data_IF_712253596019
#
_entry.id   IF_712253596019
#
_cell.length_a   1.000
_cell.length_b   1.000
_cell.length_c   1.000
_cell.angle_alpha   90.00
_cell.angle_beta   90.00
_cell.angle_gamma   90.00
#
_symmetry.space_group_name_H-M   'P 1'
#
loop_
_entity.id
_entity.type
_entity.pdbx_description
1 polymer ?
#
# COMPACT_ATOMS: atom_id res chain seq x y z
N UNK A 1 -44.23 -9.49 18.14
CA UNK A 1 -42.98 -9.06 18.05
C UNK A 1 -42.67 -9.24 16.21
N UNK A 2 -42.53 -8.24 15.68
CA UNK A 2 -42.20 -8.27 14.22
C UNK A 2 -40.56 -7.62 14.71
N UNK A 3 -39.92 -9.10 14.14
CA UNK A 3 -38.24 -8.93 13.68
C UNK A 3 -38.64 -8.07 12.72
N UNK A 4 -37.59 -7.24 12.51
CA UNK A 4 -37.04 -6.34 11.84
C UNK A 4 -35.95 -6.88 11.22
N UNK A 5 -36.24 -7.99 10.26
CA UNK A 5 -34.80 -8.78 9.64
C UNK A 5 -34.39 -7.92 8.45
N UNK A 6 -34.57 -6.73 8.29
CA UNK A 6 -33.20 -5.45 7.94
C UNK A 6 -32.24 -5.34 8.76
N UNK A 7 -32.26 -5.36 9.91
CA UNK A 7 -31.28 -5.60 11.18
C UNK A 7 -30.03 -6.41 10.65
N UNK A 8 -29.83 -7.91 10.83
CA UNK A 8 -28.92 -8.52 10.06
C UNK A 8 -28.15 -8.40 8.80
N UNK A 9 -28.66 -7.12 8.04
CA UNK A 9 -27.43 -6.88 7.30
C UNK A 9 -26.73 -5.24 7.19
N UNK A 10 -27.21 -4.56 8.63
CA UNK A 10 -26.66 -3.37 8.62
C UNK A 10 -25.37 -3.40 8.80
N UNK A 11 -24.44 -2.39 8.06
CA UNK A 11 -23.15 -2.33 8.58
C UNK A 11 -22.94 -1.67 10.01
N UNK A 12 -23.92 -0.88 10.86
CA UNK A 12 -24.04 -0.66 11.87
C UNK A 12 -23.82 -1.95 13.00
N UNK A 13 -24.47 -3.20 12.61
CA UNK A 13 -24.76 -4.31 13.27
C UNK A 13 -22.99 -5.02 13.56
N UNK A 14 -22.63 -5.09 11.79
CA UNK A 14 -21.38 -5.88 11.25
C UNK A 14 -20.33 -5.23 12.57
N UNK A 15 -19.73 -3.71 12.31
CA UNK A 15 -19.01 -2.86 12.95
C UNK A 15 -19.66 -3.30 14.39
N UNK A 16 -20.50 -2.85 15.09
CA UNK A 16 -21.12 -3.45 16.48
C UNK A 16 -20.83 -4.77 17.36
N UNK A 17 -21.10 -5.82 15.92
CA UNK A 17 -20.32 -6.72 16.23
C UNK A 17 -18.95 -6.93 16.96
N UNK A 18 -17.72 -6.74 15.54
CA UNK A 18 -16.59 -6.11 16.10
C UNK A 18 -16.04 -5.61 17.18
N UNK A 19 -16.53 -4.41 17.45
CA UNK A 19 -16.51 -3.78 18.89
C UNK A 19 -16.60 -4.39 19.81
N UNK A 20 -17.67 -5.29 19.84
CA UNK A 20 -17.88 -6.02 21.03
C UNK A 20 -17.09 -6.86 21.09
N UNK A 21 -16.63 -7.71 19.92
CA UNK A 21 -15.89 -8.77 19.71
C UNK A 21 -14.70 -8.54 20.63
N UNK A 22 -13.83 -6.75 20.13
CA UNK A 22 -12.53 -6.46 20.53
C UNK A 22 -12.53 -6.19 22.04
N UNK A 23 -13.82 -5.87 22.50
CA UNK A 23 -14.16 -5.45 24.20
C UNK A 23 -13.59 -6.67 24.59
N UNK A 24 -14.33 -7.93 24.34
CA UNK A 24 -14.61 -9.06 24.53
C UNK A 24 -13.39 -9.57 25.09
N UNK A 25 -12.39 -9.86 23.53
CA UNK A 25 -11.10 -10.13 23.78
C UNK A 25 -10.02 -9.50 24.90
N UNK A 26 -9.96 -8.11 25.19
CA UNK A 26 -9.34 -7.38 25.85
C UNK A 26 -9.40 -7.84 27.06
N UNK A 27 -10.91 -7.49 27.80
CA UNK A 27 -11.40 -8.16 28.46
C UNK A 27 -10.89 -9.41 29.54
N UNK A 28 -10.50 -10.27 28.28
CA UNK A 28 -10.64 -11.56 28.54
C UNK A 28 -8.98 -11.80 29.24
N UNK A 29 -8.18 -10.84 29.37
CA UNK A 29 -6.90 -10.59 29.93
C UNK A 29 -6.72 -9.89 31.06
N UNK A 30 -7.41 -8.38 31.16
CA UNK A 30 -7.32 -7.71 32.08
C UNK A 30 -8.94 -7.35 32.34
N UNK A 31 -9.25 -6.72 33.70
CA UNK A 31 -10.42 -6.03 33.76
C UNK A 31 -10.01 -4.94 32.83
N UNK A 32 -11.50 -4.31 32.58
CA UNK A 32 -11.57 -2.83 31.76
C UNK A 32 -12.68 -1.77 32.34
N UNK A 33 -12.27 -1.17 32.79
CA UNK A 33 -13.20 -0.10 33.28
C UNK A 33 -14.04 0.72 32.11
N UNK A 34 -15.07 1.39 32.30
CA UNK A 34 -15.79 2.01 31.26
C UNK A 34 -15.13 3.23 30.52
N UNK A 35 -14.21 3.80 31.18
CA UNK A 35 -13.48 4.53 30.52
C UNK A 35 -12.58 3.92 29.02
N UNK A 36 -11.85 2.91 29.50
CA UNK A 36 -11.45 1.72 28.59
C UNK A 36 -12.35 1.51 27.64
N UNK A 37 -13.38 0.88 27.85
CA UNK A 37 -15.17 0.64 27.38
C UNK A 37 -15.10 1.55 25.87
N UNK A 38 -15.39 2.75 26.68
CA UNK A 38 -15.79 3.93 25.94
C UNK A 38 -14.73 4.19 24.91
N UNK A 39 -13.27 3.87 25.07
CA UNK A 39 -12.13 4.30 24.15
C UNK A 39 -11.72 3.17 23.02
N UNK A 40 -12.25 1.98 23.35
CA UNK A 40 -12.47 0.65 21.94
C UNK A 40 -13.83 0.74 21.47
N UNK A 41 -14.51 1.27 21.79
CA UNK A 41 -15.79 2.10 20.91
C UNK A 41 -15.37 2.98 19.94
N UNK A 42 -14.76 4.15 20.37
CA UNK A 42 -14.73 5.23 19.58
C UNK A 42 -13.63 4.89 18.83
N UNK A 43 -12.91 4.25 18.77
CA UNK A 43 -11.50 4.06 17.81
C UNK A 43 -12.06 2.26 17.11
N UNK A 44 -12.73 2.00 17.51
CA UNK A 44 -13.10 0.53 16.48
C UNK A 44 -14.74 1.16 15.99
N UNK A 45 -15.22 1.61 16.40
CA UNK A 45 -16.76 2.30 15.89
C UNK A 45 -16.53 3.54 15.39
N UNK A 46 -17.69 4.13 15.40
CA UNK A 46 -18.03 5.69 15.37
C UNK A 46 -18.20 5.91 16.93
N UNK A 47 -17.81 7.08 16.55
CA UNK A 47 -17.74 8.56 17.05
C UNK A 47 -19.36 8.02 18.57
N UNK A 48 -20.09 8.32 17.91
CA UNK A 48 -21.84 8.60 18.80
C UNK A 48 -22.04 6.72 19.39
N UNK A 49 -21.53 5.79 18.79
CA UNK A 49 -21.57 4.25 19.14
C UNK A 49 -21.12 4.36 20.90
N UNK A 50 -20.71 4.58 21.32
CA UNK A 50 -20.95 4.89 22.71
C UNK A 50 -21.90 5.02 23.83
N UNK A 51 -22.70 6.37 22.82
CA UNK A 51 -24.04 6.10 23.58
C UNK A 51 -24.82 5.12 23.31
N UNK A 52 -24.91 4.16 22.45
CA UNK A 52 -25.60 3.09 22.15
C UNK A 52 -25.15 2.15 22.80
N UNK A 53 -23.99 1.50 22.31
CA UNK A 53 -23.07 0.05 22.77
C UNK A 53 -22.80 0.69 24.66
N UNK A 54 -22.66 1.13 25.04
CA UNK A 54 -22.49 1.15 26.55
C UNK A 54 -22.97 0.60 27.71
N UNK A 55 -24.78 1.31 27.38
CA UNK A 55 -25.74 1.16 28.14
C UNK A 55 -25.98 -0.15 28.17
N UNK A 56 -26.01 -0.52 26.90
CA UNK A 56 -26.15 -2.31 26.48
C UNK A 56 -26.03 -3.32 27.19
N UNK A 57 -24.04 -2.85 27.12
CA UNK A 57 -23.22 -4.04 27.86
C UNK A 57 -22.88 -3.76 29.31
N UNK A 58 -23.30 -2.33 29.73
CA UNK A 58 -23.39 -2.53 31.36
C UNK A 58 -24.61 -2.50 31.91
N UNK A 59 -25.28 -2.08 31.08
CA UNK A 59 -26.87 -2.29 31.76
C UNK A 59 -27.80 -3.43 31.79
N UNK A 60 -26.73 -4.22 31.11
CA UNK A 60 -27.68 -6.08 31.09
C UNK A 60 -28.19 -6.32 29.41
N UNK A 61 -28.26 -5.78 28.94
CA UNK A 61 -29.31 -5.68 28.02
C UNK A 61 -28.14 -6.91 27.16
N UNK A 62 -27.50 -6.89 27.02
CA UNK A 62 -25.74 -7.40 26.13
C UNK A 62 -25.08 -8.24 27.30
N UNK A 63 -25.55 -9.43 28.08
CA UNK A 63 -24.66 -10.04 28.85
C UNK A 63 -23.63 -10.15 28.98
N UNK A 64 -22.62 -9.54 28.43
CA UNK A 64 -21.17 -10.17 27.45
C UNK A 64 -20.24 -9.57 28.91
N UNK A 65 -20.54 -8.61 29.64
CA UNK A 65 -19.72 -8.25 30.23
C UNK A 65 -19.98 -8.71 32.20
N UNK A 66 -19.20 -8.89 32.76
CA UNK A 66 -19.79 -8.86 34.32
C UNK A 66 -18.66 -7.77 35.09
N UNK A 67 -19.20 -6.94 36.38
CA UNK A 67 -18.08 -6.73 37.50
C UNK A 67 -17.06 -7.81 37.49
N UNK A 68 -16.04 -7.28 37.65
CA UNK A 68 -14.80 -7.88 38.19
C UNK A 68 -14.94 -8.23 39.84
N UNK A 69 -14.80 -9.23 40.43
CA UNK A 69 -14.49 -9.52 42.13
C UNK A 69 -13.74 -8.43 42.70
N UNK A 70 -12.62 -7.71 42.26
CA UNK A 70 -11.72 -6.96 42.78
C UNK A 70 -12.48 -5.59 42.40
N UNK A 71 -13.00 -5.07 42.02
CA UNK A 71 -13.75 -3.74 41.87
C UNK A 71 -15.29 -4.03 41.31
N UNK A 72 -15.80 -2.86 41.72
CA UNK A 72 -17.01 -2.95 41.08
C UNK A 72 -16.98 -1.82 39.66
N UNK A 73 -16.20 -1.24 39.93
CA UNK A 73 -15.52 -0.03 38.22
C UNK A 73 -14.95 -0.76 37.27
N UNK A 74 -14.44 -2.27 37.57
CA UNK A 74 -13.89 -2.75 36.52
C UNK A 74 -15.13 -4.15 35.68
N UNK A 75 -15.33 -4.51 34.89
CA UNK A 75 -15.69 -5.25 33.65
C UNK A 75 -14.94 -6.17 33.61
N UNK A 76 -15.29 -7.56 33.78
CA UNK A 76 -14.57 -8.90 32.53
C UNK A 76 -15.44 -9.74 31.88
N UNK A 77 -15.07 -9.79 30.93
CA UNK A 77 -16.01 -10.90 29.98
C UNK A 77 -16.72 -12.25 30.59
N UNK A 78 -17.75 -12.69 30.24
CA UNK A 78 -18.07 -13.75 30.42
C UNK A 78 -17.74 -14.51 29.69
N UNK A 79 -17.09 -14.84 28.76
CA UNK A 79 -16.47 -16.20 28.28
C UNK A 79 -15.30 -16.22 28.27
N UNK A 80 -15.25 -17.32 28.27
CA UNK A 80 -13.76 -17.81 29.12
C UNK A 80 -12.67 -18.25 27.33
N UNK A 81 -13.25 -18.31 26.13
CA UNK A 81 -12.88 -18.90 25.30
C UNK A 81 -12.75 -17.82 24.05
N UNK A 82 -11.49 -17.39 23.43
CA UNK A 82 -11.24 -16.51 22.79
C UNK A 82 -10.93 -17.80 21.25
N UNK A 83 -10.91 -17.30 19.94
CA UNK A 83 -11.74 -16.17 19.33
C UNK A 83 -12.82 -15.88 18.84
N UNK A 84 -13.43 -14.57 19.08
CA UNK A 84 -14.43 -14.10 18.36
C UNK A 84 -14.57 -14.28 16.84
N UNK A 85 -14.16 -15.02 16.37
CA UNK A 85 -14.12 -14.97 15.05
C UNK A 85 -15.42 -14.88 14.02
N UNK A 86 -15.96 -13.80 13.07
CA UNK A 86 -16.91 -13.76 12.65
C UNK A 86 -16.80 -14.88 11.73
N UNK A 87 -17.83 -15.38 11.03
CA UNK A 87 -17.95 -16.56 10.13
C UNK A 87 -17.41 -15.82 8.55
N UNK A 88 -17.09 -15.96 7.67
CA UNK A 88 -16.74 -15.41 6.59
C UNK A 88 -18.18 -15.52 5.98
N UNK A 89 -18.63 -14.67 5.18
CA UNK A 89 -19.68 -14.98 4.52
C UNK A 89 -19.61 -15.34 2.93
N UNK A 90 -20.29 -15.85 2.04
CA UNK A 90 -20.14 -16.90 1.04
C UNK A 90 -19.60 -15.94 -0.17
N UNK A 91 -19.97 -14.48 0.01
CA UNK A 91 -19.28 -13.70 -0.87
C UNK A 91 -18.11 -13.55 -0.81
N UNK A 92 -17.36 -13.28 0.74
CA UNK A 92 -16.08 -13.34 1.16
C UNK A 92 -15.21 -14.74 0.85
N UNK A 93 -15.58 -15.74 0.93
CA UNK A 93 -15.27 -16.73 1.03
C UNK A 93 -14.69 -16.92 -0.83
N UNK A 94 -16.10 -16.57 -1.93
CA UNK A 94 -15.81 -16.72 -3.05
C UNK A 94 -14.87 -15.69 -3.42
N UNK A 95 -14.54 -14.64 -2.87
CA UNK A 95 -13.48 -13.39 -3.06
C UNK A 95 -12.27 -13.76 -2.88
N UNK A 96 -11.80 -14.21 -1.74
CA UNK A 96 -10.40 -14.37 -1.13
C UNK A 96 -10.25 -15.88 -2.14
N UNK A 97 -11.54 -16.83 -2.52
CA UNK A 97 -10.60 -17.78 -3.30
C UNK A 97 -10.56 -17.20 -4.71
N UNK A 98 -11.15 -16.21 -5.29
CA UNK A 98 -10.80 -15.67 -6.37
C UNK A 98 -9.25 -15.21 -6.42
N UNK A 99 -9.03 -14.07 -4.84
CA UNK A 99 -7.51 -14.47 -4.93
C UNK A 99 -6.60 -14.53 -4.87
N UNK A 100 -6.84 -16.34 -4.56
CA UNK A 100 -5.57 -17.40 -3.99
C UNK A 100 -4.89 -17.62 -5.64
N UNK A 101 -6.01 -17.30 -6.80
CA UNK A 101 -5.14 -17.90 -8.37
C UNK A 101 -4.37 -16.53 -8.23
N UNK A 102 -4.28 -15.69 -8.18
CA UNK A 102 -3.58 -14.53 -8.33
C UNK A 102 -2.22 -14.50 -7.62
N UNK A 103 -1.33 -14.84 -8.81
CA UNK A 103 0.19 -14.59 -8.63
C UNK A 103 0.95 -14.17 -7.18
N UNK A 104 0.08 -12.80 -7.07
CA UNK A 104 0.65 -11.66 -6.48
C UNK A 104 0.46 -11.86 -5.21
N UNK A 105 -0.86 -12.38 -4.94
CA UNK A 105 -1.51 -12.28 -3.60
C UNK A 105 -1.09 -13.97 -2.90
N UNK A 106 -0.01 -14.83 -3.81
CA UNK A 106 0.23 -16.03 -3.05
C UNK A 106 1.90 -15.54 -2.71
N UNK A 107 2.13 -14.62 -2.74
CA UNK A 107 3.59 -13.73 -2.56
C UNK A 107 3.71 -13.28 -0.84
N UNK A 108 2.49 -13.46 -0.15
CA UNK A 108 2.23 -12.73 1.03
C UNK A 108 2.06 -14.27 2.19
N UNK A 109 1.66 -15.43 1.26
CA UNK A 109 1.71 -16.38 2.28
C UNK A 109 2.78 -17.80 2.22
N UNK A 110 2.74 -18.59 3.09
CA UNK A 110 3.67 -19.62 2.56
C UNK A 110 2.93 -20.57 2.13
N UNK A 111 3.55 -21.66 1.76
CA UNK A 111 2.94 -22.93 1.06
C UNK A 111 1.98 -23.86 1.69
N UNK A 112 2.21 -23.91 3.28
CA UNK A 112 1.28 -24.08 3.97
C UNK A 112 0.11 -23.54 4.25
N UNK A 113 0.24 -22.42 4.61
CA UNK A 113 -0.83 -20.95 4.48
C UNK A 113 -1.80 -21.40 3.45
N UNK A 114 -1.10 -21.41 2.20
CA UNK A 114 -2.15 -21.58 1.07
C UNK A 114 -2.82 -23.27 0.81
N UNK A 115 -2.42 -23.84 1.30
CA UNK A 115 -3.20 -25.33 1.05
C UNK A 115 -4.04 -25.16 2.07
N UNK A 116 -4.07 -24.75 3.54
CA UNK A 116 -4.97 -24.84 4.17
C UNK A 116 -6.33 -23.83 3.94
N UNK A 117 -6.04 -22.84 3.51
CA UNK A 117 -7.09 -21.78 2.53
C UNK A 117 -7.91 -22.90 1.76
N UNK A 118 -6.91 -23.49 0.61
CA UNK A 118 -7.40 -24.15 -0.22
C UNK A 118 -8.67 -25.57 0.08
N UNK A 119 -8.32 -25.77 1.72
CA UNK A 119 -8.93 -26.66 1.97
C UNK A 119 -9.75 -26.45 2.89
N UNK A 120 -9.84 -25.20 3.20
CA UNK A 120 -11.21 -24.33 3.83
C UNK A 120 -11.97 -23.94 3.34
N UNK A 121 -11.67 -23.52 1.45
CA UNK A 121 -12.14 -23.37 0.90
C UNK A 121 -12.67 -24.20 -0.40
N UNK A 122 -12.46 -25.51 -0.21
CA UNK A 122 -12.87 -26.42 -1.15
C UNK A 122 -14.41 -26.50 -1.65
N UNK A 123 -15.11 -26.60 -0.60
CA UNK A 123 -16.69 -25.96 -1.25
C UNK A 123 -17.21 -24.75 -1.76
N UNK A 124 -16.31 -23.89 -2.04
CA UNK A 124 -16.43 -22.21 -2.42
C UNK A 124 -16.54 -22.03 -3.90
N UNK A 125 -16.89 -21.75 -5.01
CA UNK A 125 -16.50 -21.33 -6.15
C UNK A 125 -15.93 -20.17 -6.14
N UNK A 126 -15.25 -19.73 -6.57
CA UNK A 126 -14.21 -18.44 -6.79
C UNK A 126 -15.38 -17.41 -7.17
N UNK A 127 -15.05 -16.02 -6.77
CA UNK A 127 -16.00 -15.20 -7.10
C UNK A 127 -15.90 -14.85 -9.09
N UNK A 128 -14.56 -14.97 -9.66
CA UNK A 128 -14.18 -14.38 -10.91
C UNK A 128 -12.66 -15.35 -11.10
N UNK A 129 -12.30 -15.98 -12.53
CA UNK A 129 -11.43 -16.36 -12.70
C UNK A 129 -10.02 -15.13 -13.49
N UNK A 130 -8.94 -14.90 -13.29
CA UNK A 130 -8.15 -14.31 -13.81
C UNK A 130 -8.33 -14.38 -15.41
N UNK A 131 -8.42 -15.54 -15.75
CA UNK A 131 -8.51 -15.61 -16.96
C UNK A 131 -9.51 -14.77 -17.86
N UNK A 132 -11.16 -14.38 -17.12
CA UNK A 132 -11.92 -13.50 -17.44
C UNK A 132 -11.89 -12.49 -17.70
N UNK A 133 -10.31 -11.55 -17.50
CA UNK A 133 -10.00 -10.85 -17.75
C UNK A 133 -9.01 -10.09 -18.45
N UNK A 134 -8.87 -9.42 -19.71
CA UNK A 134 -8.01 -8.52 -20.72
C UNK A 134 -6.89 -7.78 -19.59
N UNK A 135 -5.77 -8.09 -19.44
CA UNK A 135 -5.03 -7.19 -18.80
C UNK A 135 -4.47 -6.05 -20.12
N UNK A 136 -4.69 -4.86 -20.58
CA UNK A 136 -4.09 -4.43 -21.87
C UNK A 136 -2.92 -3.86 -21.88
N UNK A 137 -2.35 -2.86 -20.44
CA UNK A 137 -1.54 -1.99 -19.91
C UNK A 137 -0.74 -2.08 -19.45
N UNK A 138 -0.90 -4.16 -18.63
CA UNK A 138 0.80 -4.16 -18.09
C UNK A 138 1.58 -4.76 -18.93
N UNK A 139 2.85 -4.36 -18.55
CA UNK A 139 3.73 -4.87 -19.30
C UNK A 139 4.24 -6.50 -18.93
N UNK A 140 4.41 -6.93 -20.55
CA UNK A 140 4.99 -8.55 -20.20
C UNK A 140 6.01 -8.83 -19.27
N UNK A 141 7.15 -7.49 -18.80
CA UNK A 141 8.19 -8.18 -18.61
C UNK A 141 8.07 -7.83 -17.27
N UNK A 142 7.17 -8.50 -16.44
CA UNK A 142 6.68 -8.12 -14.82
C UNK A 142 7.57 -9.36 -14.07
N UNK A 143 7.24 -8.93 -12.18
CA UNK A 143 8.59 -9.84 -11.92
C UNK A 143 8.17 -11.45 -11.82
N UNK A 144 9.38 -12.26 -11.46
CA UNK A 144 8.83 -13.88 -11.80
C UNK A 144 8.13 -14.03 -10.70
N UNK A 145 6.53 -13.83 -10.17
CA UNK A 145 5.97 -13.94 -8.82
C UNK A 145 5.49 -15.58 -8.92
N UNK A 146 5.71 -16.23 -9.88
CA UNK A 146 5.55 -17.65 -9.67
C UNK A 146 6.63 -18.94 -9.02
N UNK A 147 8.18 -17.60 -9.18
CA UNK A 147 9.21 -18.17 -8.49
C UNK A 147 9.46 -18.88 -7.12
N UNK A 148 9.58 -19.88 -6.28
CA UNK A 148 9.53 -20.42 -5.33
C UNK A 148 10.59 -19.19 -4.56
N UNK A 149 11.65 -19.32 -4.97
CA UNK A 149 12.93 -17.82 -4.62
C UNK A 149 12.44 -16.70 -4.38
N UNK A 150 11.27 -16.18 -5.20
CA UNK A 150 11.31 -14.83 -4.89
C UNK A 150 9.87 -14.61 -4.58
N UNK A 151 9.41 -16.13 -4.11
CA UNK A 151 8.41 -15.88 -2.93
C UNK A 151 8.82 -15.98 -1.51
N UNK A 152 9.86 -16.89 -1.40
CA UNK A 152 10.64 -16.97 0.07
C UNK A 152 11.35 -15.06 0.34
N UNK A 153 12.15 -14.76 -0.45
CA UNK A 153 12.58 -13.52 -0.85
C UNK A 153 11.96 -12.45 0.06
N UNK A 154 10.98 -12.43 -1.15
CA UNK A 154 9.66 -11.58 -0.72
C UNK A 154 9.27 -11.57 1.00
N UNK A 155 8.47 -12.83 1.65
CA UNK A 155 8.56 -13.56 2.82
C UNK A 155 9.50 -13.36 3.82
N UNK A 156 10.68 -13.46 3.34
CA UNK A 156 12.13 -12.75 4.53
C UNK A 156 11.77 -11.40 4.47
N UNK A 157 11.58 -10.29 3.25
CA UNK A 157 11.21 -9.00 3.51
C UNK A 157 10.08 -8.38 4.31
N UNK A 158 9.05 -8.87 4.15
CA UNK A 158 7.83 -9.16 5.12
C UNK A 158 8.22 -9.19 6.20
N UNK A 159 8.72 -10.45 6.90
CA UNK A 159 9.06 -10.90 8.19
C UNK A 159 9.85 -9.42 8.57
N UNK A 160 10.79 -9.16 8.02
CA UNK A 160 12.28 -8.23 8.57
C UNK A 160 11.74 -6.73 8.68
N UNK A 161 10.95 -6.58 7.69
CA UNK A 161 9.99 -5.26 7.61
C UNK A 161 9.06 -5.20 9.01
N UNK A 162 8.11 -6.32 9.36
CA UNK A 162 7.53 -6.18 11.11
C UNK A 162 8.41 -6.64 12.00
N UNK A 163 10.15 -7.41 11.63
CA UNK A 163 10.41 -7.37 13.12
C UNK A 163 11.61 -6.07 13.13
N UNK A 164 11.08 -5.01 12.05
CA UNK A 164 12.68 -3.77 11.77
C UNK A 164 13.85 -4.52 12.48
N UNK A 165 14.42 -5.66 11.33
CA UNK A 165 15.56 -6.11 11.10
C UNK A 165 16.23 -6.31 9.87
N UNK A 166 17.72 -5.99 10.16
CA UNK A 166 18.61 -5.77 9.11
C UNK A 166 18.40 -6.96 8.15
N UNK A 167 18.78 -6.61 7.05
CA UNK A 167 18.62 -8.17 5.86
C UNK A 167 20.14 -7.98 5.37
N UNK A 168 20.94 -8.69 5.65
CA UNK A 168 22.03 -8.93 4.04
C UNK A 168 21.83 -9.44 3.05
N UNK A 169 21.49 -8.55 1.99
CA UNK A 169 21.05 -9.16 0.55
C UNK A 169 22.35 -8.97 -0.99
N UNK A 170 22.61 -10.15 -1.24
CA UNK A 170 23.34 -10.15 -2.35
C UNK A 170 22.15 -9.49 -3.67
N UNK A 171 23.07 -8.34 -4.47
CA UNK A 171 22.24 -7.63 -5.52
C UNK A 171 22.57 -7.40 -6.91
N UNK A 172 21.84 -7.72 -7.84
CA UNK A 172 22.60 -7.79 -9.44
C UNK A 172 22.34 -6.16 -9.57
N UNK A 173 23.63 -5.61 -9.62
CA UNK A 173 23.74 -4.10 -10.05
C UNK A 173 23.32 -3.74 -11.33
N UNK A 174 22.86 -2.59 -11.85
CA UNK A 174 22.24 -2.11 -13.22
C UNK A 174 23.81 -2.73 -14.50
N UNK A 175 24.71 -2.15 -13.87
CA UNK A 175 26.13 -2.79 -14.56
C UNK A 175 26.42 -4.14 -14.87
N UNK A 176 25.56 -5.17 -13.91
CA UNK A 176 25.67 -6.40 -14.10
C UNK A 176 26.89 -6.96 -12.72
N UNK A 177 26.95 -5.88 -11.80
CA UNK A 177 28.19 -6.19 -10.83
C UNK A 177 27.12 -6.83 -9.56
N UNK A 178 27.77 -7.90 -8.72
CA UNK A 178 26.99 -8.59 -7.81
C UNK A 178 27.64 -7.41 -6.37
N UNK A 179 26.72 -6.85 -6.35
CA UNK A 179 27.06 -5.97 -4.71
C UNK A 179 25.90 -6.93 -3.58
N UNK A 180 27.09 -7.32 -2.31
CA UNK A 180 26.20 -7.64 -1.01
C UNK A 180 26.79 -6.26 -0.14
N UNK A 181 25.33 -6.14 0.64
CA UNK A 181 25.14 -5.13 1.46
C UNK A 181 24.55 -5.04 2.85
N UNK A 182 23.91 -4.90 3.65
CA UNK A 182 23.52 -4.78 4.64
C UNK A 182 22.57 -3.33 4.59
N UNK A 183 21.24 -4.35 4.28
CA UNK A 183 20.09 -2.75 4.41
C UNK A 183 19.17 -3.28 5.80
N UNK A 184 18.40 -2.18 6.05
CA UNK A 184 17.43 -1.94 6.70
C UNK A 184 16.16 -1.77 5.43
N UNK A 185 15.23 -2.97 5.56
CA UNK A 185 13.67 -3.03 4.98
C UNK A 185 12.73 -2.15 5.27
N UNK A 186 12.33 -0.91 4.75
CA UNK A 186 11.60 -0.12 4.86
C UNK A 186 9.72 -0.30 4.37
N UNK A 187 9.70 -0.27 3.71
CA UNK A 187 8.71 -0.31 2.82
C UNK A 187 8.75 -1.32 0.99
N UNK A 188 7.75 -1.94 0.74
CA UNK A 188 7.43 -1.93 0.11
C UNK A 188 6.38 -1.09 -1.22
N UNK A 189 7.26 -1.17 -2.56
CA UNK A 189 6.30 -0.72 -3.20
C UNK A 189 6.15 -1.54 -4.53
N UNK A 190 4.63 -1.62 -5.21
CA UNK A 190 3.88 -2.12 -5.90
C UNK A 190 4.01 -1.08 -7.55
N UNK A 191 4.52 -1.55 -8.59
CA UNK A 191 4.34 -0.86 -9.87
C UNK A 191 3.08 -1.73 -10.67
N UNK A 192 2.08 -1.13 -10.18
CA UNK A 192 1.17 -1.85 -11.24
C UNK A 192 1.44 -1.70 -12.51
N UNK A 193 1.70 -0.75 -13.50
CA UNK A 193 1.97 -0.82 -14.90
C UNK A 193 3.04 -1.64 -15.30
N UNK A 194 4.04 -1.88 -14.38
CA UNK A 194 5.39 -2.79 -14.36
C UNK A 194 5.65 -3.85 -14.26
N UNK A 195 4.41 -4.23 -13.17
CA UNK A 195 4.31 -5.51 -12.75
C UNK A 195 5.62 -5.94 -11.49
N UNK A 196 6.16 -4.58 -11.06
CA UNK A 196 7.52 -5.02 -10.37
C UNK A 196 7.44 -4.25 -8.67
N UNK A 197 8.08 -5.27 -7.89
CA UNK A 197 8.20 -4.94 -6.74
C UNK A 197 9.44 -4.09 -6.27
N UNK A 198 9.32 -2.83 -5.37
CA UNK A 198 10.48 -1.95 -4.83
C UNK A 198 10.79 -2.57 -3.63
N UNK A 199 11.93 -2.38 -3.40
CA UNK A 199 12.17 -2.09 -1.58
C UNK A 199 13.11 -1.24 -1.62
N UNK A 200 12.03 -0.02 -0.59
CA UNK A 200 12.69 0.76 0.12
C UNK A 200 13.55 0.35 0.96
N UNK A 201 14.88 0.47 1.16
CA UNK A 201 15.75 0.18 2.30
C UNK A 201 16.61 1.29 2.44
N UNK A 202 16.86 1.18 4.07
CA UNK A 202 17.94 2.11 4.76
C UNK A 202 19.41 1.38 4.80
N UNK A 203 20.59 2.22 4.02
CA UNK A 203 21.89 1.79 4.34
C UNK A 203 22.54 2.11 5.45
N UNK A 204 23.55 1.98 6.10
CA UNK A 204 24.01 2.68 6.86
C UNK A 204 25.14 3.30 6.04
N UNK A 205 25.79 3.94 5.84
CA UNK A 205 27.38 4.04 5.09
C UNK A 205 28.30 4.20 6.29
N UNK A 206 29.88 3.77 5.74
CA UNK A 206 30.61 3.99 6.82
C UNK A 206 31.08 5.08 7.85
N UNK A 207 30.49 6.06 7.20
CA UNK A 207 30.83 7.42 7.88
C UNK A 207 29.42 7.62 8.96
N UNK A 208 28.72 6.69 9.08
CA UNK A 208 27.24 6.41 9.79
C UNK A 208 26.19 7.52 9.17
N UNK A 209 26.31 8.20 7.82
CA UNK A 209 24.79 8.70 7.63
C UNK A 209 24.14 7.28 6.82
N UNK A 210 22.82 7.86 6.80
CA UNK A 210 21.75 6.91 7.12
C UNK A 210 21.24 6.91 4.89
N UNK A 211 21.37 6.39 4.25
CA UNK A 211 20.67 6.44 2.71
C UNK A 211 19.67 5.66 2.70
N UNK A 212 19.09 5.98 2.02
CA UNK A 212 18.04 5.01 1.53
C UNK A 212 18.35 4.85 0.36
N UNK A 213 18.16 3.19 -0.34
CA UNK A 213 17.93 2.69 -1.22
C UNK A 213 16.79 2.74 -1.80
N UNK A 214 16.53 2.07 -3.40
CA UNK A 214 15.81 1.60 -4.24
C UNK A 214 16.09 -0.02 -4.40
N UNK A 215 15.60 -0.96 -4.38
CA UNK A 215 16.09 -2.39 -5.09
C UNK A 215 14.57 -2.89 -5.58
N UNK A 216 14.91 -3.02 -6.53
CA UNK A 216 13.95 -4.02 -7.55
C UNK A 216 14.63 -5.05 -6.77
N UNK A 217 12.97 -5.93 -6.29
CA UNK A 217 13.15 -7.50 -5.49
C UNK A 217 13.53 -8.52 -6.82
N UNK A 218 13.22 -8.46 -7.85
CA UNK A 218 13.68 -9.38 -8.62
C UNK A 218 14.72 -9.46 -8.76
N UNK A 219 15.89 -8.27 -8.77
CA UNK A 219 17.25 -8.42 -8.51
C UNK A 219 17.90 -9.24 -7.55
N UNK A 220 17.35 -9.44 -6.50
CA UNK A 220 18.16 -9.84 -5.28
C UNK A 220 18.39 -11.54 -5.53
N UNK A 221 19.33 -11.68 -5.46
CA UNK A 221 20.08 -12.73 -6.09
C UNK A 221 19.92 -13.54 -4.26
N UNK A 222 20.30 -13.05 -2.97
CA UNK A 222 20.20 -14.04 -2.11
C UNK A 222 20.07 -12.82 -0.81
N UNK A 223 19.36 -13.33 0.00
CA UNK A 223 19.02 -12.68 1.52
C UNK A 223 18.96 -13.26 2.74
N UNK A 224 19.00 -12.84 3.67
CA UNK A 224 19.45 -13.35 4.88
C UNK A 224 19.17 -12.23 6.26
N UNK A 225 17.96 -12.91 7.06
CA UNK A 225 18.24 -11.93 8.51
C UNK A 225 19.57 -11.60 9.06
N UNK A 226 19.90 -10.34 9.71
CA UNK A 226 20.48 -10.66 10.37
C UNK A 226 20.39 -10.69 12.05
N UNK A 227 21.17 -10.96 12.92
CA UNK A 227 20.70 -10.44 14.14
C UNK A 227 20.52 -9.14 15.00
N UNK A 228 20.49 -7.97 14.21
CA UNK A 228 20.59 -6.74 14.44
C UNK A 228 19.32 -6.55 13.99
N UNK A 229 18.75 -5.51 15.03
CA UNK A 229 17.42 -4.95 15.37
C UNK A 229 17.44 -3.76 15.24
N UNK A 230 16.87 -2.89 14.55
CA UNK A 230 16.62 -1.18 14.58
C UNK A 230 15.77 -1.19 15.58
N UNK A 231 16.02 -0.35 16.35
CA UNK A 231 15.20 0.23 17.60
C UNK A 231 14.38 1.76 17.55
N UNK A 232 14.53 2.21 16.56
CA UNK A 232 14.20 3.64 16.17
C UNK A 232 13.27 3.52 15.51
N UNK A 233 12.39 4.32 15.41
CA UNK A 233 11.26 4.59 14.23
C UNK A 233 11.69 5.19 12.81
N UNK A 234 11.25 4.66 11.80
CA UNK A 234 12.41 5.30 10.58
C UNK A 234 10.86 5.53 10.06
N UNK A 235 10.99 7.44 9.74
CA UNK A 235 9.78 8.07 8.71
C UNK A 235 10.20 7.77 7.59
N UNK A 236 9.83 7.18 6.66
CA UNK A 236 9.86 7.01 5.42
C UNK A 236 9.50 7.86 4.24
N UNK A 237 8.05 8.28 5.06
CA UNK A 237 7.07 9.48 4.32
C UNK A 237 8.19 10.61 4.24
N UNK A 238 8.75 11.11 5.62
CA UNK A 238 9.59 12.52 5.73
C UNK A 238 10.93 12.08 5.16
N UNK A 239 11.51 10.92 4.83
CA UNK A 239 12.77 10.43 3.62
C UNK A 239 12.48 10.75 2.06
N UNK A 240 10.91 10.70 2.00
CA UNK A 240 10.86 10.47 0.42
C UNK A 240 10.39 11.96 0.48
N UNK A 241 9.89 12.92 1.23
CA UNK A 241 9.12 14.15 1.12
C UNK A 241 11.06 15.07 0.89
N UNK A 242 12.01 14.53 1.46
CA UNK A 242 13.03 15.10 1.30
C UNK A 242 14.11 14.98 -0.02
N UNK A 243 13.49 14.22 -0.56
CA UNK A 243 14.05 13.59 -1.81
C UNK A 243 13.30 14.12 -3.29
N UNK A 244 12.42 15.27 -2.93
CA UNK A 244 11.67 15.67 -3.62
C UNK A 244 12.75 16.77 -4.63
N UNK A 245 12.48 17.33 -5.83
CA UNK A 245 13.31 18.35 -5.99
C UNK A 245 12.46 19.19 -5.68
N UNK A 246 13.74 20.66 -4.87
CA UNK A 246 13.65 22.10 -4.38
C UNK A 246 12.05 23.01 -6.00
N UNK A 247 12.85 22.56 -6.99
CA UNK A 247 11.38 23.31 -7.92
C UNK A 247 10.75 22.24 -8.30
N UNK A 248 9.75 22.12 -7.96
CA UNK A 248 8.85 21.47 -9.22
C UNK A 248 8.24 21.34 -10.82
N UNK A 249 7.96 20.66 -11.02
CA UNK A 249 7.80 20.93 -12.65
C UNK A 249 6.46 21.58 -13.16
N UNK A 250 6.58 23.01 -13.49
CA UNK A 250 5.20 23.45 -13.92
C UNK A 250 5.24 23.55 -15.59
N UNK A 251 4.04 22.81 -16.29
CA UNK A 251 3.70 23.05 -17.13
C UNK A 251 2.29 23.76 -17.09
N UNK A 252 2.24 24.26 -18.48
CA UNK A 252 1.13 24.76 -19.07
C UNK A 252 0.56 24.07 -20.42
N UNK A 253 -1.17 23.62 -19.92
CA UNK A 253 -1.93 22.48 -20.98
C UNK A 253 -2.63 22.80 -21.11
N UNK A 254 -3.16 22.81 -22.74
CA UNK A 254 -4.09 23.23 -23.69
C UNK A 254 -5.64 22.55 -23.43
N UNK A 255 -6.29 22.79 -23.70
CA UNK A 255 -7.65 22.07 -24.05
C UNK A 255 -7.93 21.02 -24.83
N UNK A 256 -6.99 21.59 -26.13
CA UNK A 256 -7.22 21.04 -27.38
C UNK A 256 -7.10 19.29 -26.97
N UNK A 257 -7.91 18.34 -28.01
CA UNK A 257 -7.42 17.05 -27.90
C UNK A 257 -7.57 16.52 -26.27
N UNK A 258 -8.99 16.96 -25.30
CA UNK A 258 -8.60 16.82 -24.33
C UNK A 258 -7.42 16.45 -23.68
N UNK A 259 -6.32 17.60 -24.03
CA UNK A 259 -4.78 17.39 -23.14
C UNK A 259 -5.32 17.53 -21.99
N UNK A 260 -5.81 18.30 -21.03
CA UNK A 260 -6.27 18.41 -19.50
C UNK A 260 -6.31 17.16 -18.88
N UNK A 261 -7.74 16.74 -19.82
CA UNK A 261 -7.99 15.23 -18.68
C UNK A 261 -6.79 14.30 -18.67
N UNK A 262 -6.27 14.08 -20.00
CA UNK A 262 -5.10 12.99 -20.27
C UNK A 262 -4.02 13.45 -19.78
N UNK A 263 -3.53 14.53 -19.04
CA UNK A 263 -2.52 14.69 -18.57
C UNK A 263 -2.84 14.28 -17.04
N UNK A 264 -3.93 15.10 -16.27
CA UNK A 264 -4.12 14.91 -15.05
C UNK A 264 -4.61 13.61 -14.83
N UNK A 265 -5.10 12.11 -15.78
CA UNK A 265 -5.26 11.06 -15.78
C UNK A 265 -3.45 10.42 -15.66
N UNK A 266 -2.62 10.75 -16.53
CA UNK A 266 -1.62 10.51 -16.96
C UNK A 266 -0.25 10.67 -15.64
N UNK A 267 -0.39 11.70 -14.95
CA UNK A 267 0.24 12.67 -13.79
C UNK A 267 -0.47 12.28 -12.79
N UNK A 268 -1.17 11.23 -12.72
CA UNK A 268 -2.04 11.06 -11.62
C UNK A 268 -1.57 10.25 -10.27
N UNK A 269 -0.44 9.60 -10.48
CA UNK A 269 0.77 9.07 -9.25
C UNK A 269 1.66 10.29 -8.79
N UNK A 270 2.08 11.70 -9.35
CA UNK A 270 2.52 12.23 -8.74
C UNK A 270 1.40 13.40 -8.23
N UNK A 271 2.19 14.11 -7.18
CA UNK A 271 1.25 15.27 -5.94
C UNK A 271 1.73 16.35 -7.02
N UNK A 272 0.24 16.77 -7.31
CA UNK A 272 0.45 18.01 -8.01
C UNK A 272 -0.96 18.83 -7.97
N UNK A 273 -0.55 19.99 -8.74
CA UNK A 273 -1.76 21.50 -8.25
C UNK A 273 -1.74 22.29 -9.63
N UNK A 274 -3.28 22.01 -9.97
CA UNK A 274 -3.99 22.82 -11.23
C UNK A 274 -4.43 23.88 -11.31
N UNK A 275 -4.36 24.56 -11.58
CA UNK A 275 -5.32 26.12 -12.13
C UNK A 275 -5.62 26.58 -13.52
N UNK A 276 -6.61 27.22 -13.78
CA UNK A 276 -6.60 27.52 -14.70
C UNK A 276 -6.01 29.30 -14.92
N UNK A 277 -5.35 29.15 -16.04
CA UNK A 277 -4.91 30.61 -16.17
C UNK A 277 -6.31 31.35 -16.70
N UNK A 278 -6.15 32.65 -15.92
CA UNK A 278 -7.09 33.68 -16.59
C UNK A 278 -7.39 34.41 -17.94
N UNK A 279 -8.34 34.52 -18.82
CA UNK A 279 -8.29 34.78 -20.37
C UNK A 279 -7.60 34.15 -21.19
N UNK A 280 -7.23 32.75 -20.98
CA UNK A 280 -6.92 31.59 -21.57
C UNK A 280 -7.65 30.15 -21.22
N UNK A 281 -7.53 29.60 -22.24
CA UNK A 281 -7.88 28.49 -22.62
C UNK A 281 -7.01 27.27 -22.22
N UNK A 282 -5.94 27.65 -21.23
CA UNK A 282 -5.05 26.50 -20.69
C UNK A 282 -5.54 26.87 -19.21
N UNK A 283 -4.07 25.74 -18.57
CA UNK A 283 -4.09 25.40 -16.85
C UNK A 283 -2.47 25.33 -16.60
N UNK A 284 -2.64 25.71 -15.70
CA UNK A 284 -1.20 25.47 -15.21
C UNK A 284 -0.87 24.05 -14.37
N UNK A 285 -0.56 23.56 -14.72
CA UNK A 285 0.24 22.23 -13.63
C UNK A 285 1.54 21.97 -13.34
N UNK A 286 1.00 22.04 -11.70
CA UNK A 286 2.54 22.07 -11.04
C UNK A 286 2.40 20.80 -10.89
N UNK A 287 3.76 20.01 -10.66
CA UNK A 287 4.16 18.28 -10.47
C UNK A 287 5.47 18.46 -9.16
N UNK A 288 5.07 17.82 -8.67
CA UNK A 288 6.30 17.80 -7.15
C UNK A 288 6.44 16.28 -7.68
N UNK A 289 8.10 16.06 -7.95
CA UNK A 289 8.54 14.70 -8.01
C UNK A 289 9.84 14.55 -7.52
N UNK A 290 10.52 13.26 -7.76
CA UNK A 290 11.70 12.94 -7.11
C UNK A 290 12.35 13.16 -7.76
N UNK A 291 13.99 13.02 -7.72
CA UNK A 291 14.69 13.21 -9.31
C UNK A 291 15.32 12.52 -9.73
N UNK A 292 15.13 11.16 -8.96
CA UNK A 292 15.47 9.78 -9.28
C UNK A 292 13.67 9.15 -10.72
N UNK A 293 13.00 9.67 -10.80
CA UNK A 293 12.19 9.72 -11.54
C UNK A 293 11.93 11.17 -12.71
N UNK A 294 12.79 11.92 -12.53
CA UNK A 294 12.82 12.97 -13.60
C UNK A 294 13.20 12.41 -14.87
N UNK A 295 14.10 11.33 -15.55
CA UNK A 295 13.69 10.73 -16.56
C UNK A 295 12.59 10.06 -17.47
N UNK A 296 12.19 9.53 -16.49
CA UNK A 296 10.58 8.84 -16.53
C UNK A 296 9.57 10.11 -16.55
N UNK A 297 9.74 11.02 -15.91
CA UNK A 297 8.55 12.43 -15.97
C UNK A 297 8.67 12.86 -17.40
N UNK A 298 9.91 13.14 -17.64
CA UNK A 298 10.58 13.98 -19.26
C UNK A 298 10.24 13.18 -20.53
N UNK A 299 9.95 11.56 -20.35
CA UNK A 299 9.19 10.86 -21.17
C UNK A 299 8.31 11.04 -21.63
N UNK A 300 6.76 11.13 -20.37
CA UNK A 300 6.09 11.07 -20.26
C UNK A 300 5.26 12.48 -20.59
N UNK A 301 6.26 13.47 -19.99
CA UNK A 301 5.99 15.46 -20.77
C UNK A 301 5.92 15.06 -22.58
N UNK A 302 7.17 14.25 -23.19
CA UNK A 302 7.15 14.43 -24.71
C UNK A 302 5.96 13.86 -25.10
N UNK A 303 5.58 12.66 -24.60
CA UNK A 303 4.40 12.18 -25.53
C UNK A 303 3.42 11.96 -25.47
N UNK A 304 3.05 14.20 -24.64
CA UNK A 304 2.31 14.59 -25.09
C UNK A 304 1.80 15.57 -26.54
N UNK A 305 3.45 15.42 -26.70
CA UNK A 305 3.69 16.44 -28.14
C UNK A 305 3.21 17.83 -27.26
N UNK A 306 2.94 18.61 -28.55
CA UNK A 306 2.59 20.40 -28.62
C UNK A 306 1.40 20.89 -27.90
N UNK A 307 0.53 20.04 -27.21
CA UNK A 307 -0.67 20.57 -26.44
C UNK A 307 0.17 20.96 -24.88
N UNK A 308 1.39 20.45 -24.51
CA UNK A 308 1.66 20.20 -23.30
C UNK A 308 3.08 21.13 -23.37
N UNK A 309 2.91 22.18 -22.53
CA UNK A 309 4.30 23.16 -22.47
C UNK A 309 5.31 23.11 -21.23
N UNK A 310 6.23 22.95 -21.31
CA UNK A 310 7.31 23.31 -20.15
C UNK A 310 7.65 24.36 -20.08
N UNK A 311 7.15 25.05 -18.28
CA UNK A 311 7.76 26.52 -17.71
C UNK A 311 9.00 26.59 -17.00
N UNK A 312 8.67 25.75 -15.97
CA UNK A 312 9.71 25.80 -15.31
C UNK A 312 10.22 24.15 -15.00
N UNK A 313 11.37 23.32 -14.11
CA UNK A 313 12.50 24.86 -14.07
C UNK A 313 13.37 24.29 -15.54
N UNK A 314 13.90 25.35 -15.94
CA UNK A 314 15.08 25.81 -17.08
C UNK A 314 15.75 24.61 -17.24
N UNK A 315 16.06 23.75 -16.66
CA UNK A 315 17.11 22.69 -16.57
C UNK A 315 16.24 21.47 -16.85
N UNK A 316 15.00 21.50 -16.69
CA UNK A 316 13.73 20.45 -17.69
C UNK A 316 13.71 20.82 -18.46
N UNK A 317 13.47 22.24 -19.02
CA UNK A 317 13.27 22.25 -20.46
C UNK A 317 14.42 22.32 -21.45
N UNK A 318 15.99 22.61 -20.76
CA UNK A 318 16.50 22.39 -21.95
C UNK A 318 17.03 20.86 -22.10
N UNK A 319 16.25 20.18 -21.35
CA UNK A 319 16.49 19.00 -21.71
C UNK A 319 15.82 18.26 -22.73
N UNK A 320 14.45 18.53 -22.51
CA UNK A 320 13.38 18.26 -23.49
C UNK A 320 13.72 19.03 -24.80
N UNK A 321 14.28 20.50 -25.19
CA UNK A 321 15.06 20.83 -26.03
C UNK A 321 15.96 19.85 -26.92
N UNK A 322 16.62 19.62 -25.55
CA UNK A 322 17.88 18.86 -26.13
C UNK A 322 17.25 17.49 -26.97
N UNK A 323 16.50 17.05 -26.32
CA UNK A 323 15.85 15.72 -27.05
C UNK A 323 14.81 15.93 -28.24
N UNK A 324 14.62 16.99 -28.49
CA UNK A 324 13.89 17.28 -29.41
C UNK A 324 14.46 17.67 -30.52
N UNK A 325 15.33 18.30 -30.25
CA UNK A 325 16.97 18.55 -31.79
C UNK A 325 17.25 17.04 -31.94
N UNK A 326 17.78 16.46 -30.92
CA UNK A 326 18.31 15.04 -31.54
C UNK A 326 16.73 14.21 -32.11
N UNK A 327 16.13 13.98 -31.66
CA UNK A 327 15.24 13.69 -32.45
C UNK A 327 14.97 13.94 -34.14
N UNK A 328 14.67 15.47 -34.58
CA UNK A 328 14.58 16.56 -35.74
C UNK A 328 16.14 15.48 -35.95
N UNK A 329 16.99 15.68 -35.93
CA UNK A 329 18.67 15.32 -36.82
C UNK A 329 18.21 14.01 -37.03
N UNK A 330 17.60 12.99 -36.31
CA UNK A 330 17.78 11.77 -36.58
C UNK A 330 16.81 11.15 -37.60
N UNK A 331 15.96 12.07 -38.03
CA UNK A 331 14.41 12.32 -38.66
C UNK A 331 15.37 12.42 -40.17
N UNK A 332 15.78 13.86 -40.18
CA UNK A 332 16.48 14.49 -41.40
C UNK A 332 17.59 13.76 -42.15
N UNK A 333 18.46 13.22 -41.32
CA UNK A 333 19.46 11.85 -41.82
C UNK A 333 18.61 10.54 -42.88
N UNK A 334 17.35 10.60 -42.56
CA UNK A 334 16.69 9.24 -43.44
C UNK A 334 15.69 9.75 -44.75
N UNK A 335 16.11 11.04 -44.96
CA UNK A 335 15.91 11.54 -46.64
C UNK A 335 16.83 11.67 -47.16
#
# INVERSE_FOLDING_TARGET
>A
MKTNDSSLFSELYTCYYQVVAKILEESMHHPLTRRQIEAIIRKYGYDESALCMVPRLLQGDWPFLKPDKGSRETYISVLKNSPFWQPLTRLQKSWIKALMYDSRFQLFFTDLQLKEMEEYLSDTQPLYHISDFCLFDQYKDHDPFSSVMYREHMNTILSAICEQRFLSISYLSRKKNILTHTWLPCRLEYGQRDGKFRLYSMGICKNGAQRMDILNVARILSIKKTETIYSDSIDVDKFLESALCEKPLVLEITTERNALERALLHFSCYQKKVERLRDSNTYRCTIYYDKRWETELLIQVLSFGPVVKVLEPESFLEQIRERVRNQAVLMEKRI
#
